data_IF_889313367111
#
_entry.id   IF_889313367111
#
_cell.length_a   1.000
_cell.length_b   1.000
_cell.length_c   1.000
_cell.angle_alpha   90.00
_cell.angle_beta   90.00
_cell.angle_gamma   90.00
#
_symmetry.space_group_name_H-M   'P 1'
#
loop_
_entity.id
_entity.type
_entity.pdbx_description
1 polymer ?
#
# COMPACT_ATOMS: atom_id res chain seq x y z
N UNK A 1 12.57 -11.71 -15.08
CA UNK A 1 13.02 -10.03 -14.46
C UNK A 1 11.81 -10.25 -12.75
N UNK A 2 11.99 -9.41 -11.87
CA UNK A 2 11.83 -9.14 -10.73
C UNK A 2 10.03 -7.95 -11.20
N UNK A 3 9.08 -8.13 -10.29
CA UNK A 3 8.23 -7.32 -11.24
C UNK A 3 8.26 -6.04 -9.72
N UNK A 4 9.27 -6.28 -8.98
CA UNK A 4 8.91 -4.99 -8.10
C UNK A 4 9.69 -4.05 -8.76
N UNK A 5 8.76 -2.90 -8.74
CA UNK A 5 9.43 -0.73 -9.17
C UNK A 5 10.09 -0.17 -8.26
N UNK A 6 10.98 0.88 -8.86
CA UNK A 6 10.89 1.82 -8.07
C UNK A 6 11.40 1.77 -6.38
N UNK A 7 10.62 2.46 -5.47
CA UNK A 7 10.58 2.27 -3.57
C UNK A 7 10.77 0.66 -3.14
N UNK A 8 9.67 -0.08 -4.14
CA UNK A 8 9.75 -1.66 -3.40
C UNK A 8 11.12 -2.40 -3.82
N UNK A 9 11.33 -1.96 -5.09
CA UNK A 9 13.06 -3.19 -5.59
C UNK A 9 13.68 -2.22 -4.48
N UNK A 10 14.24 -1.17 -4.40
CA UNK A 10 15.21 -0.28 -3.24
C UNK A 10 15.19 -0.85 -2.27
N UNK A 11 14.17 -0.74 -1.55
CA UNK A 11 13.68 -2.18 -0.08
C UNK A 11 14.26 -3.04 0.04
N UNK A 12 13.87 -4.20 -1.18
CA UNK A 12 14.08 -5.43 -1.17
C UNK A 12 15.88 -5.81 -1.43
N UNK A 13 16.18 -4.58 -2.24
CA UNK A 13 17.54 -4.88 -2.18
C UNK A 13 18.11 -4.52 -1.15
N UNK A 14 17.95 -3.21 -0.56
CA UNK A 14 18.72 -3.21 0.75
C UNK A 14 18.64 -4.36 2.13
N UNK A 15 17.65 -4.84 2.21
CA UNK A 15 17.33 -5.59 3.30
C UNK A 15 17.83 -7.16 2.92
N UNK A 16 18.00 -7.25 1.56
CA UNK A 16 19.28 -8.56 1.05
C UNK A 16 20.36 -8.13 1.08
N UNK A 17 20.85 -7.26 1.11
CA UNK A 17 22.30 -6.52 1.62
C UNK A 17 22.93 -6.95 2.64
N UNK A 18 21.49 -6.66 3.70
CA UNK A 18 22.36 -7.02 5.11
C UNK A 18 21.90 -8.33 5.61
N UNK A 19 21.04 -8.99 5.17
CA UNK A 19 20.97 -10.09 5.12
C UNK A 19 20.38 -11.10 3.95
N UNK A 20 21.17 -12.08 3.71
CA UNK A 20 21.28 -13.10 2.36
C UNK A 20 19.52 -13.78 2.50
N UNK A 21 19.32 -14.13 3.74
CA UNK A 21 18.54 -14.91 3.86
C UNK A 21 16.86 -14.01 4.40
N UNK A 22 17.36 -12.72 4.24
CA UNK A 22 16.08 -12.00 4.54
C UNK A 22 14.66 -12.08 3.89
N UNK A 23 14.35 -12.86 3.60
CA UNK A 23 13.29 -13.43 2.88
C UNK A 23 12.90 -14.66 3.08
N UNK A 24 12.05 -15.39 4.54
CA UNK A 24 12.49 -16.83 4.35
C UNK A 24 10.88 -17.70 3.58
N UNK A 25 10.37 -17.09 3.36
CA UNK A 25 8.89 -17.81 2.35
C UNK A 25 8.62 -16.72 1.66
N UNK A 26 8.00 -16.95 0.45
CA UNK A 26 7.18 -15.92 -0.35
C UNK A 26 6.10 -15.32 0.59
N UNK A 27 5.32 -16.18 1.50
CA UNK A 27 4.16 -15.51 2.26
C UNK A 27 4.78 -14.47 3.34
N UNK A 28 6.00 -14.76 3.64
CA UNK A 28 6.42 -13.58 4.78
C UNK A 28 6.52 -12.63 3.72
N UNK A 29 7.57 -12.77 2.44
CA UNK A 29 7.65 -11.55 1.70
C UNK A 29 6.72 -10.57 1.32
N UNK A 30 5.64 -11.10 1.25
CA UNK A 30 4.14 -10.41 1.15
C UNK A 30 3.48 -9.64 2.01
N UNK A 31 4.18 -10.64 3.04
CA UNK A 31 3.58 -9.66 4.26
C UNK A 31 4.16 -8.42 4.87
N UNK A 32 5.41 -8.33 4.31
CA UNK A 32 6.58 -7.23 5.40
C UNK A 32 6.21 -6.07 4.28
N UNK A 33 6.09 -6.87 2.70
CA UNK A 33 5.97 -5.74 1.60
C UNK A 33 4.65 -5.10 1.97
N UNK A 34 3.82 -5.78 2.04
CA UNK A 34 2.54 -5.09 2.66
C UNK A 34 2.71 -4.04 3.73
N UNK A 35 3.15 -4.46 4.95
CA UNK A 35 3.38 -3.94 6.09
C UNK A 35 4.47 -2.58 5.52
N UNK A 36 5.57 -2.76 4.94
CA UNK A 36 6.63 -1.77 4.42
C UNK A 36 5.79 -0.85 3.55
N UNK A 37 4.99 -0.82 3.38
CA UNK A 37 4.07 0.18 2.18
C UNK A 37 2.84 0.34 2.33
N UNK A 38 1.76 -0.33 2.72
CA UNK A 38 0.30 0.11 3.58
C UNK A 38 0.87 1.15 3.99
N UNK A 39 -0.17 2.20 3.53
CA UNK A 39 -0.28 3.11 3.96
C UNK A 39 -0.67 3.22 5.67
N UNK A 40 -0.78 4.04 6.38
CA UNK A 40 -0.85 4.36 8.39
C UNK A 40 -2.68 4.21 7.46
N UNK A 41 -3.16 2.99 8.16
CA UNK A 41 -4.46 3.12 8.42
C UNK A 41 -5.41 3.97 9.67
N UNK A 42 -4.71 5.26 9.58
CA UNK A 42 -5.04 6.05 10.55
C UNK A 42 -6.46 6.52 10.40
N UNK A 43 -7.88 6.92 10.95
CA UNK A 43 -8.69 7.78 11.32
C UNK A 43 -8.87 8.83 10.66
N UNK A 44 -7.50 9.80 10.99
CA UNK A 44 -7.59 11.24 10.35
C UNK A 44 -7.56 10.67 8.98
N UNK A 45 -6.36 10.16 7.86
CA UNK A 45 -6.50 9.90 6.92
C UNK A 45 -7.63 9.48 5.45
N UNK A 46 -8.72 8.70 6.92
CA UNK A 46 -9.90 8.27 5.94
C UNK A 46 -10.68 9.17 6.04
N UNK A 47 -10.88 10.25 7.53
CA UNK A 47 -11.46 11.35 7.45
C UNK A 47 -10.99 12.48 7.05
N UNK A 48 -10.21 12.85 6.30
CA UNK A 48 -9.28 13.40 5.34
C UNK A 48 -9.84 12.90 3.81
N UNK A 49 -9.26 12.11 3.70
CA UNK A 49 -10.10 11.74 2.33
C UNK A 49 -12.26 11.67 2.16
N UNK A 50 -12.31 10.93 3.12
CA UNK A 50 -13.32 11.49 3.15
C UNK A 50 -14.25 13.17 2.83
N UNK A 51 -13.56 13.78 3.59
CA UNK A 51 -13.48 15.05 3.81
C UNK A 51 -13.62 16.19 2.26
N UNK A 52 -12.36 15.34 1.61
CA UNK A 52 -12.33 15.93 -0.07
C UNK A 52 -12.66 15.21 -0.88
N UNK A 53 -13.42 14.04 -0.53
CA UNK A 53 -14.65 13.50 -1.06
C UNK A 53 -15.72 14.14 -2.19
N UNK A 54 -15.55 14.82 -3.30
CA UNK A 54 -16.51 15.28 -4.21
C UNK A 54 -17.31 14.22 -4.84
N UNK A 55 -18.64 14.38 -4.88
CA UNK A 55 -19.43 13.66 -6.08
C UNK A 55 -18.85 13.61 -7.69
N UNK A 56 -18.85 14.95 -8.31
CA UNK A 56 -17.70 15.35 -9.39
C UNK A 56 -18.71 14.83 -10.37
N UNK A 57 -18.34 14.36 -11.17
CA UNK A 57 -18.98 13.43 -12.26
C UNK A 57 -18.93 11.65 -11.75
N UNK A 58 -19.08 11.39 -10.89
CA UNK A 58 -18.62 10.24 -10.48
C UNK A 58 -20.81 9.56 -10.52
N UNK A 59 -21.22 8.50 -10.56
CA UNK A 59 -22.89 8.02 -10.23
C UNK A 59 -22.93 8.29 -8.89
N UNK A 60 -24.30 8.47 -8.68
CA UNK A 60 -24.29 8.25 -7.30
C UNK A 60 -24.45 7.31 -6.77
N UNK A 61 -24.32 5.52 -7.22
CA UNK A 61 -23.79 4.59 -6.81
C UNK A 61 -22.36 4.46 -6.29
N UNK A 62 -21.79 4.77 -7.03
CA UNK A 62 -20.11 4.93 -7.31
C UNK A 62 -19.44 5.93 -6.28
N UNK A 63 -20.28 7.49 -6.12
CA UNK A 63 -19.83 8.04 -4.94
C UNK A 63 -20.30 7.11 -3.34
N UNK A 64 -21.83 6.80 -3.63
CA UNK A 64 -22.30 6.33 -2.62
C UNK A 64 -21.45 4.78 -1.85
N UNK A 65 -20.77 4.38 -2.13
CA UNK A 65 -19.61 2.90 -2.16
C UNK A 65 -18.63 4.08 -1.63
N UNK A 66 -18.20 4.82 -2.30
CA UNK A 66 -16.90 5.58 -1.31
C UNK A 66 -16.99 6.88 -0.23
N UNK A 67 -18.58 7.02 -0.24
CA UNK A 67 -18.78 7.90 0.69
C UNK A 67 -19.08 6.66 2.15
N UNK A 68 -19.15 5.44 2.14
CA UNK A 68 -19.36 4.88 3.00
C UNK A 68 -18.13 4.29 4.15
#
# INVERSE_FOLDING_TARGET
>A
MSCLGGRARSWAYGRRLTDATCFGTYAEFKEELRQAFEPPKNEFRSRAEFLDLQQGKHDVHAYAQRAR
#
